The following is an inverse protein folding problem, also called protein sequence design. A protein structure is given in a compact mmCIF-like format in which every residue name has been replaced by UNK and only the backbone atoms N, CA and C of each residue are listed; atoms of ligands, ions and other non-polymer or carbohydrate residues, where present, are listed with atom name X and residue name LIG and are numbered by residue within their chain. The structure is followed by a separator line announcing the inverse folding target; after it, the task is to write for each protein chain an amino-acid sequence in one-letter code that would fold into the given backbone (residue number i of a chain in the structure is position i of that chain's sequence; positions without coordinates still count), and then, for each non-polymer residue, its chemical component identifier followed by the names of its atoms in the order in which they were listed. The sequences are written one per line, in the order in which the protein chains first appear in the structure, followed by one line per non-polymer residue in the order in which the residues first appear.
data_IF_024754742291
#
_entry.id   IF_024754742291
#
_cell.length_a   1.000
_cell.length_b   1.000
_cell.length_c   1.000
_cell.angle_alpha   90.00
_cell.angle_beta   90.00
_cell.angle_gamma   90.00
#
_symmetry.space_group_name_H-M   'P 1'
#
loop_
_entity.id
_entity.type
_entity.pdbx_description
1 polymer ?
#
# COMPACT_ATOMS: atom_id res chain seq x y z
N UNK A 1 27.17 19.37 -0.56
CA UNK A 1 27.43 18.02 0.14
C UNK A 1 28.35 17.61 1.09
N UNK A 2 27.99 16.92 1.79
CA UNK A 2 29.01 16.11 2.81
C UNK A 2 28.57 14.70 2.57
N UNK A 3 30.03 13.85 3.12
CA UNK A 3 30.11 12.36 2.52
C UNK A 3 29.01 11.50 2.82
N UNK A 4 28.43 11.57 3.74
CA UNK A 4 27.52 11.35 4.91
C UNK A 4 25.64 11.60 4.70
N UNK A 5 25.55 12.33 3.36
CA UNK A 5 24.31 13.16 2.60
C UNK A 5 23.64 11.88 2.57
N UNK A 6 22.19 11.33 2.81
CA UNK A 6 21.63 10.65 2.74
C UNK A 6 20.44 11.01 2.03
N UNK A 7 19.91 10.43 0.91
CA UNK A 7 18.71 10.44 -0.01
C UNK A 7 17.59 9.38 -0.13
N UNK A 8 16.33 9.63 0.04
CA UNK A 8 15.10 8.69 -0.59
C UNK A 8 15.23 8.66 -1.67
N UNK A 9 15.88 7.49 -2.69
CA UNK A 9 15.55 6.80 -4.16
C UNK A 9 14.52 6.33 -4.08
N UNK A 10 14.18 5.86 -3.93
CA UNK A 10 12.27 4.93 -4.10
C UNK A 10 11.71 4.84 -2.73
N UNK A 11 10.31 4.82 -3.34
CA UNK A 11 8.97 4.33 -2.14
C UNK A 11 8.38 3.43 -2.82
N UNK A 12 8.50 2.10 -2.14
CA UNK A 12 6.91 1.06 -2.34
C UNK A 12 5.79 1.83 -1.36
N UNK A 13 4.69 2.39 -2.03
CA UNK A 13 3.58 2.41 -1.12
C UNK A 13 2.19 1.58 -1.47
N UNK A 14 1.73 1.24 -0.49
CA UNK A 14 0.41 0.77 -0.11
C UNK A 14 -0.55 1.19 1.08
N UNK A 15 -1.68 1.59 0.49
CA UNK A 15 -2.72 1.78 1.51
C UNK A 15 -4.64 1.79 1.10
N UNK A 16 -4.82 2.20 2.38
CA UNK A 16 -6.57 2.23 1.02
C UNK A 16 -6.32 3.07 0.29
N UNK A 17 -5.80 4.23 -0.07
CA UNK A 17 -5.75 5.22 -1.53
C UNK A 17 -5.44 4.06 -2.34
N UNK A 18 -4.82 3.01 -2.41
CA UNK A 18 -3.69 2.70 -3.57
C UNK A 18 -2.70 1.92 -3.79
N UNK A 19 -2.09 1.75 -4.87
CA UNK A 19 -0.71 1.00 -4.84
C UNK A 19 -0.36 2.14 -5.68
N UNK A 20 1.33 2.26 -5.14
CA UNK A 20 2.16 2.74 -5.81
C UNK A 20 2.06 4.13 -5.85
N UNK A 21 3.30 4.88 -5.61
CA UNK A 21 3.29 6.59 -5.68
C UNK A 21 2.33 7.62 -6.38
N UNK A 22 2.17 6.79 -8.15
CA UNK A 22 1.28 7.78 -8.47
C UNK A 22 -0.19 7.66 -8.24
N UNK A 23 -0.64 6.38 -7.78
CA UNK A 23 -2.07 6.24 -7.62
C UNK A 23 -2.48 7.77 -6.05
N UNK A 24 -1.28 7.59 -5.23
CA UNK A 24 -1.43 8.25 -4.13
C UNK A 24 -0.66 9.65 -4.24
N UNK A 25 -0.58 9.78 -5.31
CA UNK A 25 0.05 11.45 -5.72
C UNK A 25 -1.46 12.45 -6.21
N UNK A 26 -1.76 11.24 -7.16
CA UNK A 26 -3.04 11.55 -7.62
C UNK A 26 -4.26 12.08 -6.83
N UNK A 27 -4.43 11.12 -5.54
CA UNK A 27 -5.60 11.39 -4.47
C UNK A 27 -4.96 12.37 -3.40
N UNK A 28 -4.10 12.22 -3.45
CA UNK A 28 -3.73 13.52 -2.24
C UNK A 28 -3.49 14.80 -2.75
N UNK A 29 -3.34 15.36 -3.91
CA UNK A 29 -3.56 16.54 -4.33
C UNK A 29 -4.35 17.13 -5.31
N UNK A 30 -5.78 16.28 -4.95
CA UNK A 30 -6.40 16.59 -6.00
C UNK A 30 -7.61 17.31 -4.66
N UNK A 31 -8.40 18.08 -4.70
CA UNK A 31 -8.83 18.78 -3.54
C UNK A 31 -10.20 18.08 -3.70
N UNK A 32 -10.72 17.72 -2.47
CA UNK A 32 -11.94 17.02 -2.11
C UNK A 32 -11.75 15.40 -2.07
N UNK A 33 -10.32 14.99 -1.38
CA UNK A 33 -10.42 13.75 -1.26
C UNK A 33 -11.27 13.22 -0.39
N UNK A 34 -11.88 12.05 -0.78
CA UNK A 34 -12.77 11.73 0.15
C UNK A 34 -12.09 10.23 0.74
N UNK A 35 -12.29 9.64 1.89
CA UNK A 35 -11.46 8.58 2.83
C UNK A 35 -12.19 7.57 1.81
N UNK A 36 -11.45 6.29 1.75
CA UNK A 36 -12.07 5.19 1.33
C UNK A 36 -12.05 4.21 2.32
N UNK A 37 -13.74 3.68 2.77
CA UNK A 37 -13.95 3.62 4.10
C UNK A 37 -15.18 2.23 3.91
N UNK A 38 -15.05 1.23 4.42
CA UNK A 38 -16.20 0.29 4.89
C UNK A 38 -16.51 0.27 6.04
N UNK A 39 -17.99 0.29 6.46
CA UNK A 39 -18.78 0.22 7.34
C UNK A 39 -19.60 -0.71 7.57
N UNK A 40 -19.87 -1.61 6.57
CA UNK A 40 -20.56 -2.97 7.01
C UNK A 40 -19.77 -3.90 7.24
N UNK A 41 -18.20 -4.27 6.65
CA UNK A 41 -17.90 -5.84 7.63
C UNK A 41 -17.53 -5.99 8.33
N UNK A 42 -17.29 -5.02 9.15
CA UNK A 42 -16.83 -4.67 10.48
C UNK A 42 -17.85 -3.91 11.33
N UNK A 43 -18.97 -3.72 11.35
CA UNK A 43 -20.23 -2.72 11.79
C UNK A 43 -19.83 -3.12 13.89
N UNK A 44 -19.76 -2.48 14.42
CA UNK A 44 -20.24 -1.07 14.37
C UNK A 44 -19.10 -0.46 13.60
N UNK A 45 -17.71 -0.70 13.51
CA UNK A 45 -16.90 -0.33 13.51
C UNK A 45 -16.30 0.08 11.91
N UNK A 46 -16.18 1.41 11.63
CA UNK A 46 -15.68 1.84 9.93
C UNK A 46 -14.07 1.36 10.21
N UNK A 47 -13.69 1.17 9.00
CA UNK A 47 -12.39 0.42 8.32
C UNK A 47 -12.03 1.06 7.42
N UNK A 48 -10.57 1.44 6.99
CA UNK A 48 -9.97 1.90 5.84
C UNK A 48 -9.57 0.25 5.45
N UNK A 49 -10.12 -0.13 4.27
CA UNK A 49 -9.64 -1.50 3.53
C UNK A 49 -8.57 -1.46 2.95
N UNK A 50 -7.97 -2.54 3.01
CA UNK A 50 -6.61 -2.76 1.96
C UNK A 50 -7.68 -2.75 0.27
N UNK A 51 -6.61 -1.84 -0.86
CA UNK A 51 -7.36 -2.09 -1.82
C UNK A 51 -6.88 -3.54 -2.32
N UNK A 52 -7.77 -4.43 -3.25
CA UNK A 52 -7.49 -5.29 -4.23
C UNK A 52 -5.90 -5.04 -4.78
N UNK A 53 -5.04 -6.31 -4.55
CA UNK A 53 -3.58 -6.07 -4.76
C UNK A 53 -3.05 -8.03 -5.72
N UNK A 54 -2.32 -7.62 -6.90
CA UNK A 54 -1.64 -8.45 -7.44
C UNK A 54 -0.62 -9.08 -6.67
N UNK A 55 -0.74 -9.58 -5.78
CA UNK A 55 0.66 -10.18 -5.28
C UNK A 55 2.01 -10.95 -6.21
N UNK A 56 1.47 -10.98 -7.24
CA UNK A 56 1.93 -12.24 -8.08
C UNK A 56 3.04 -11.31 -8.49
N UNK A 57 2.90 -9.53 -8.43
CA UNK A 57 4.04 -8.75 -8.79
C UNK A 57 4.54 -8.19 -7.87
N UNK A 58 4.26 -8.73 -6.58
CA UNK A 58 4.99 -8.50 -5.84
C UNK A 58 5.89 -9.69 -5.36
N UNK A 59 5.50 -10.68 -5.10
CA UNK A 59 6.25 -11.99 -4.81
C UNK A 59 6.06 -12.72 -5.71
N UNK A 60 6.87 -13.30 -6.78
CA UNK A 60 7.02 -14.13 -7.61
C UNK A 60 7.04 -15.33 -7.31
N UNK A 61 7.20 -16.18 -6.44
CA UNK A 61 7.06 -17.35 -6.33
C UNK A 61 5.77 -17.88 -5.21
N UNK A 62 4.88 -18.14 -6.09
CA UNK A 62 3.73 -18.84 -5.18
C UNK A 62 4.19 -20.14 -3.80
N UNK A 63 5.03 -20.43 -3.67
CA UNK A 63 5.46 -21.02 -2.14
C UNK A 63 5.76 -19.82 -1.33
N UNK A 64 6.34 -18.97 -1.54
CA UNK A 64 6.54 -18.19 -0.42
C UNK A 64 5.30 -16.85 -0.33
N UNK A 65 4.52 -16.47 -1.02
CA UNK A 65 3.45 -16.12 -1.22
C UNK A 65 2.08 -16.89 -0.21
N UNK A 66 2.10 -18.23 -0.10
CA UNK A 66 1.20 -19.09 0.77
C UNK A 66 1.86 -19.23 2.27
N UNK A 67 3.17 -19.11 2.61
CA UNK A 67 3.95 -19.02 3.74
C UNK A 67 3.83 -17.43 4.43
N UNK A 68 3.39 -16.42 3.43
CA UNK A 68 3.47 -15.50 4.27
C UNK A 68 2.44 -14.80 4.45
N UNK A 69 1.54 -14.24 5.56
CA UNK A 69 0.19 -13.43 6.03
C UNK A 69 0.32 -11.82 5.30
N UNK A 70 -0.78 -11.28 5.51
CA UNK A 70 -1.02 -10.23 4.57
C UNK A 70 -0.07 -8.94 5.45
N UNK A 71 0.49 -8.98 6.43
CA UNK A 71 0.96 -8.01 6.39
C UNK A 71 2.51 -8.10 6.27
N UNK A 72 3.16 -9.22 6.25
CA UNK A 72 4.56 -9.49 5.64
C UNK A 72 4.55 -9.29 3.86
N UNK A 73 3.11 -10.02 3.30
CA UNK A 73 3.37 -9.60 1.76
C UNK A 73 3.36 -8.03 1.57
N UNK A 74 2.49 -7.05 2.40
CA UNK A 74 2.49 -5.86 2.25
C UNK A 74 3.77 -4.98 2.60
N UNK A 75 4.81 -5.85 3.47
CA UNK A 75 6.11 -5.42 3.40
C UNK A 75 6.93 -5.87 2.06
N UNK A 76 6.45 -6.59 1.07
CA UNK A 76 7.39 -6.92 -0.15
C UNK A 76 6.70 -5.26 -0.85
N UNK A 77 6.27 -4.64 -0.63
CA UNK A 77 5.66 -3.68 -1.97
C UNK A 77 7.24 -2.76 -2.04
N UNK A 78 7.34 -2.75 -3.44
CA UNK A 78 8.67 -1.73 -3.57
C UNK A 78 8.41 -0.16 -4.82
#
# INVERSE_FOLDING_TARGET
MSSHDVVITGIGLVSSLGEGPDAHWQKLTRPGLEPVLDATRFAPYTIHPLPEIDWNLQIAKRGDQRQMETWQRLGTYT
#
